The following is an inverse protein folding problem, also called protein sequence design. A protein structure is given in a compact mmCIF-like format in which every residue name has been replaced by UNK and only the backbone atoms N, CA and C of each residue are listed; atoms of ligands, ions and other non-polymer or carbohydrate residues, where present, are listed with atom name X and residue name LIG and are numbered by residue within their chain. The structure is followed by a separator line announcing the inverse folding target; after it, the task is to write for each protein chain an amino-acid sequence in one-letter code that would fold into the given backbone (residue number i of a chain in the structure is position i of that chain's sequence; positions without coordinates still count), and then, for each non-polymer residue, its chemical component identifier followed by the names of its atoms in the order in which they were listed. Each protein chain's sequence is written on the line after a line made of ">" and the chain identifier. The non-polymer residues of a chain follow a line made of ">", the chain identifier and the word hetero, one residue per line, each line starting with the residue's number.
data_IF_104358018311
#
_entry.id   IF_104358018311
#
_cell.length_a   1.000
_cell.length_b   1.000
_cell.length_c   1.000
_cell.angle_alpha   90.00
_cell.angle_beta   90.00
_cell.angle_gamma   90.00
#
_symmetry.space_group_name_H-M   'P 1'
#
loop_
_entity.id
_entity.type
_entity.pdbx_description
1 polymer ?
#
# COMPACT_ATOMS: atom_id res chain seq x y z
N UNK A 1 -44.29 -17.51 -48.45
CA UNK A 1 -43.50 -18.06 -48.17
C UNK A 1 -42.30 -17.99 -48.88
N UNK A 2 -40.79 -18.24 -48.32
CA UNK A 2 -39.71 -18.46 -48.60
C UNK A 2 -39.68 -19.31 -49.87
N UNK A 3 -38.79 -18.87 -50.64
CA UNK A 3 -38.72 -19.75 -52.16
C UNK A 3 -37.54 -20.90 -51.50
N UNK A 4 -36.85 -21.73 -52.13
CA UNK A 4 -36.23 -22.75 -51.90
C UNK A 4 -34.82 -21.95 -51.90
N UNK A 5 -34.52 -21.45 -52.76
CA UNK A 5 -33.17 -20.54 -53.42
C UNK A 5 -32.38 -19.42 -51.88
N UNK A 6 -34.17 -18.41 -51.94
CA UNK A 6 -33.74 -18.03 -50.79
C UNK A 6 -33.12 -18.39 -49.15
N UNK A 7 -34.16 -19.82 -49.13
CA UNK A 7 -33.65 -20.44 -47.78
C UNK A 7 -31.87 -20.60 -47.98
N UNK A 8 -31.80 -21.39 -49.05
CA UNK A 8 -29.94 -22.33 -49.42
C UNK A 8 -28.99 -20.51 -49.24
N UNK A 9 -29.69 -19.10 -49.86
CA UNK A 9 -28.77 -17.99 -49.73
C UNK A 9 -28.83 -17.56 -48.22
N UNK A 10 -30.14 -17.37 -47.49
CA UNK A 10 -29.81 -17.25 -46.33
C UNK A 10 -28.98 -18.30 -45.25
N UNK A 11 -29.33 -19.68 -45.16
CA UNK A 11 -28.25 -20.04 -44.77
C UNK A 11 -26.84 -20.31 -45.35
N UNK A 12 -26.21 -19.67 -46.11
CA UNK A 12 -25.16 -19.84 -46.73
C UNK A 12 -24.66 -18.54 -45.96
N UNK A 13 -25.40 -17.12 -46.05
CA UNK A 13 -24.88 -16.17 -45.40
C UNK A 13 -25.02 -16.01 -43.92
N UNK A 14 -25.79 -16.43 -43.21
CA UNK A 14 -25.72 -17.36 -42.16
C UNK A 14 -24.50 -17.59 -41.40
N UNK A 15 -23.55 -18.88 -42.40
CA UNK A 15 -22.82 -19.92 -42.08
C UNK A 15 -21.80 -18.77 -42.65
N UNK A 16 -21.86 -17.80 -43.59
CA UNK A 16 -20.15 -17.08 -43.83
C UNK A 16 -20.36 -15.79 -42.92
N UNK A 17 -21.52 -15.00 -41.79
CA UNK A 17 -21.78 -14.29 -40.67
C UNK A 17 -20.55 -15.16 -40.09
N UNK A 18 -21.21 -16.73 -39.23
CA UNK A 18 -20.92 -17.18 -38.23
C UNK A 18 -19.08 -17.43 -38.50
N UNK A 19 -18.99 -17.89 -39.59
CA UNK A 19 -17.26 -18.11 -39.75
C UNK A 19 -16.65 -16.46 -39.45
N UNK A 20 -17.04 -15.42 -39.91
CA UNK A 20 -16.66 -14.40 -39.66
C UNK A 20 -16.77 -13.55 -38.10
N UNK A 21 -17.51 -13.81 -37.88
CA UNK A 21 -17.48 -13.88 -35.76
C UNK A 21 -16.61 -14.38 -35.47
N UNK A 22 -16.72 -15.60 -35.66
CA UNK A 22 -15.14 -17.16 -35.00
C UNK A 22 -14.11 -16.13 -35.82
N UNK A 23 -13.56 -15.98 -36.69
CA UNK A 23 -12.60 -15.51 -36.89
C UNK A 23 -12.13 -14.09 -36.25
N UNK A 24 -13.17 -13.64 -35.97
CA UNK A 24 -12.92 -12.10 -35.23
C UNK A 24 -12.86 -12.47 -33.84
N UNK A 25 -13.51 -13.50 -33.34
CA UNK A 25 -13.03 -13.68 -31.71
C UNK A 25 -11.73 -14.27 -31.67
N UNK A 26 -11.20 -15.13 -32.70
CA UNK A 26 -10.00 -15.85 -32.54
C UNK A 26 -9.03 -14.46 -32.67
N UNK A 27 -8.85 -13.94 -33.81
CA UNK A 27 -7.93 -12.37 -33.67
C UNK A 27 -8.17 -11.13 -32.10
N UNK A 28 -9.40 -11.64 -31.45
CA UNK A 28 -9.29 -11.10 -29.90
C UNK A 28 -8.29 -11.98 -29.37
N UNK A 29 -7.78 -12.86 -29.54
CA UNK A 29 -6.84 -13.78 -28.62
C UNK A 29 -5.42 -13.73 -28.74
N UNK A 30 -5.39 -13.32 -30.16
CA UNK A 30 -3.43 -12.61 -29.88
C UNK A 30 -2.97 -11.88 -30.62
N UNK A 31 -4.04 -10.43 -29.53
CA UNK A 31 -3.84 -9.68 -29.27
C UNK A 31 -3.52 -8.81 -27.31
N UNK A 32 -3.17 -10.06 -26.80
CA UNK A 32 -2.53 -9.74 -25.81
C UNK A 32 -0.96 -9.50 -25.74
N UNK A 33 -0.54 -8.10 -26.05
CA UNK A 33 1.24 -7.83 -26.33
C UNK A 33 1.81 -8.07 -25.00
N UNK A 34 2.36 -9.27 -24.84
CA UNK A 34 3.58 -9.49 -24.11
C UNK A 34 3.68 -8.86 -22.74
N UNK A 35 3.00 -8.98 -21.82
CA UNK A 35 3.42 -8.43 -20.28
C UNK A 35 3.38 -9.65 -18.74
N UNK A 36 2.82 -11.11 -18.98
CA UNK A 36 2.83 -11.91 -18.15
C UNK A 36 3.87 -13.36 -18.15
N UNK A 37 5.51 -12.92 -19.07
CA UNK A 37 5.94 -13.94 -18.42
C UNK A 37 7.10 -13.82 -17.67
N UNK A 38 6.30 -14.16 -16.44
CA UNK A 38 7.38 -14.43 -14.93
C UNK A 38 6.87 -15.46 -14.61
N UNK A 39 7.40 -16.79 -14.66
CA UNK A 39 7.09 -18.25 -14.37
C UNK A 39 5.78 -18.80 -15.05
N UNK A 40 6.27 -19.74 -15.81
CA UNK A 40 5.19 -20.79 -16.66
C UNK A 40 4.00 -21.55 -15.28
N UNK A 41 2.89 -21.18 -15.24
CA UNK A 41 2.08 -21.57 -14.01
C UNK A 41 1.44 -23.03 -14.54
N UNK A 42 1.38 -24.03 -13.76
CA UNK A 42 0.86 -25.04 -14.31
C UNK A 42 -0.89 -25.58 -13.88
N UNK A 43 -1.32 -24.51 -12.78
CA UNK A 43 -2.15 -25.09 -11.85
C UNK A 43 -2.67 -23.27 -11.83
N UNK A 44 -4.50 -23.48 -11.13
CA UNK A 44 -4.96 -22.34 -10.62
C UNK A 44 -5.80 -23.16 -9.86
N UNK A 45 -5.59 -22.55 -8.32
CA UNK A 45 -6.71 -22.52 -7.18
C UNK A 45 -7.76 -21.23 -6.97
N UNK A 46 -8.53 -21.68 -6.58
CA UNK A 46 -9.62 -20.24 -5.71
C UNK A 46 -9.46 -20.42 -4.31
N UNK A 47 -8.78 -19.21 -3.52
CA UNK A 47 -9.02 -19.66 -2.25
C UNK A 47 -9.62 -19.68 -1.21
N UNK A 48 -9.96 -20.36 -0.40
CA UNK A 48 -11.06 -20.59 0.66
C UNK A 48 -11.38 -19.61 1.08
N UNK A 49 -12.39 -19.28 2.14
CA UNK A 49 -12.93 -17.84 3.04
C UNK A 49 -11.44 -17.60 3.93
N UNK A 50 -11.39 -18.92 4.51
CA UNK A 50 -10.50 -19.29 5.76
C UNK A 50 -9.18 -20.27 6.35
N UNK A 51 -8.04 -19.36 6.62
CA UNK A 51 -7.42 -20.71 6.94
C UNK A 51 -7.18 -20.14 8.34
N UNK A 52 -7.77 -21.32 9.02
CA UNK A 52 -7.57 -21.71 10.39
C UNK A 52 -6.02 -22.55 10.59
N UNK A 53 -5.21 -23.36 10.00
CA UNK A 53 -4.11 -23.82 10.13
C UNK A 53 -2.96 -23.12 9.18
N UNK A 54 -1.86 -23.11 9.39
CA UNK A 54 -0.93 -22.99 8.59
C UNK A 54 -0.87 -23.07 7.24
N UNK A 55 -0.90 -22.69 5.92
CA UNK A 55 -0.83 -22.68 4.87
C UNK A 55 -0.02 -21.79 4.43
N UNK A 56 0.91 -22.74 2.75
CA UNK A 56 1.77 -22.58 2.00
C UNK A 56 1.02 -22.27 0.47
N UNK A 57 1.16 -21.46 0.09
CA UNK A 57 0.84 -20.85 -1.57
C UNK A 57 2.56 -20.82 -1.96
N UNK A 58 2.22 -21.84 -2.95
CA UNK A 58 3.62 -22.06 -4.02
C UNK A 58 3.18 -20.76 -4.99
N UNK A 59 4.80 -21.15 -5.94
CA UNK A 59 4.61 -20.01 -7.34
C UNK A 59 4.51 -20.69 -8.14
N UNK A 60 4.21 -22.10 -8.39
CA UNK A 60 3.75 -22.63 -9.94
C UNK A 60 2.03 -22.53 -10.12
N UNK A 61 1.74 -22.19 -9.04
CA UNK A 61 0.15 -21.87 -8.44
C UNK A 61 -0.41 -20.62 -8.94
N UNK A 62 -1.54 -20.63 -10.26
CA UNK A 62 -2.07 -19.05 -9.85
C UNK A 62 -3.24 -19.37 -8.48
N UNK A 63 -3.37 -18.49 -7.78
CA UNK A 63 -4.05 -17.84 -7.01
C UNK A 63 -5.72 -17.16 -7.01
N UNK A 64 -6.67 -17.42 -7.25
CA UNK A 64 -7.53 -16.49 -6.91
C UNK A 64 -8.26 -16.60 -6.01
N UNK A 65 -8.53 -14.77 -5.52
CA UNK A 65 -8.99 -14.26 -4.21
C UNK A 65 -10.40 -13.75 -4.88
N UNK A 66 -11.38 -14.58 -4.53
CA UNK A 66 -12.77 -14.28 -4.87
C UNK A 66 -13.69 -13.52 -3.81
N UNK A 67 -13.11 -13.78 -2.45
CA UNK A 67 -13.64 -12.89 -1.49
C UNK A 67 -12.82 -12.58 -0.33
N UNK A 68 -13.04 -11.89 0.89
CA UNK A 68 -12.21 -12.23 2.10
C UNK A 68 -11.81 -12.94 2.26
N UNK A 69 -10.37 -13.53 2.34
CA UNK A 69 -9.65 -14.91 3.16
C UNK A 69 -9.14 -13.91 4.31
N UNK A 70 -9.20 -14.72 5.29
CA UNK A 70 -8.99 -14.49 6.72
C UNK A 70 -8.15 -15.45 7.23
N UNK A 71 -6.62 -15.17 7.91
CA UNK A 71 -6.37 -16.01 8.76
C UNK A 71 -6.32 -15.94 9.96
N UNK A 72 -6.39 -17.05 10.42
CA UNK A 72 -7.71 -17.06 12.04
C UNK A 72 -6.61 -18.21 12.93
N UNK A 73 -6.68 -17.70 14.03
CA UNK A 73 -6.53 -19.09 15.30
C UNK A 73 -4.88 -19.02 15.33
N UNK A 74 -4.15 -18.35 14.83
CA UNK A 74 -2.72 -18.19 15.34
C UNK A 74 -2.32 -18.82 14.22
N UNK A 75 -2.76 -19.33 12.99
CA UNK A 75 -1.92 -19.63 11.88
C UNK A 75 -1.07 -18.92 11.20
N UNK A 76 -0.31 -18.88 10.08
CA UNK A 76 0.47 -18.26 9.64
C UNK A 76 0.44 -19.09 7.98
N UNK A 77 0.14 -17.40 7.00
CA UNK A 77 0.01 -17.73 5.34
C UNK A 77 1.45 -17.56 5.00
N UNK A 78 2.00 -18.29 4.47
CA UNK A 78 3.35 -18.51 3.78
C UNK A 78 3.10 -18.38 2.46
N UNK A 79 4.13 -17.24 1.57
CA UNK A 79 3.64 -17.23 0.51
C UNK A 79 5.60 -17.71 -0.51
N UNK A 80 5.15 -18.16 -1.29
CA UNK A 80 6.21 -18.13 -1.88
C UNK A 80 6.92 -17.15 -2.88
N UNK A 81 8.12 -16.66 -2.84
CA UNK A 81 8.55 -15.71 -3.88
C UNK A 81 8.45 -16.36 -5.59
N UNK A 82 7.85 -15.52 -6.40
CA UNK A 82 7.58 -15.40 -7.48
C UNK A 82 5.81 -15.16 -7.80
N UNK A 83 5.11 -15.99 -6.70
CA UNK A 83 3.85 -16.26 -6.52
C UNK A 83 2.83 -15.13 -7.56
N UNK A 84 2.18 -15.25 -7.64
CA UNK A 84 1.28 -14.94 -8.45
C UNK A 84 -0.23 -14.89 -7.61
N UNK A 85 -0.87 -13.60 -6.73
CA UNK A 85 -2.32 -14.05 -6.48
C UNK A 85 -3.74 -12.87 -7.00
N UNK A 86 -4.23 -13.51 -7.93
CA UNK A 86 -5.19 -12.46 -8.52
C UNK A 86 -6.45 -12.39 -8.05
N UNK A 87 -7.31 -11.09 -7.45
CA UNK A 87 -8.18 -10.81 -6.63
C UNK A 87 -9.56 -10.87 -7.99
N UNK A 88 -10.39 -11.34 -7.82
CA UNK A 88 -11.62 -11.07 -8.53
C UNK A 88 -12.03 -9.98 -8.04
N UNK A 89 -13.06 -9.17 -8.63
CA UNK A 89 -13.79 -8.04 -8.74
C UNK A 89 -15.00 -8.30 -7.75
N UNK A 90 -15.38 -8.27 -6.46
CA UNK A 90 -16.84 -8.17 -5.83
C UNK A 90 -17.56 -7.40 -5.95
N UNK A 91 -18.80 -7.30 -6.40
CA UNK A 91 -19.84 -6.47 -6.56
C UNK A 91 -20.44 -6.00 -5.19
N UNK A 92 -20.51 -5.02 -4.34
CA UNK A 92 -21.46 -4.95 -2.90
C UNK A 92 -19.78 -4.38 -1.97
N UNK A 93 -20.31 -4.97 -0.47
CA UNK A 93 -19.83 -4.70 0.85
C UNK A 93 -18.99 -6.39 0.99
N UNK A 94 -18.29 -6.47 0.76
CA UNK A 94 -17.23 -7.72 0.47
C UNK A 94 -15.83 -8.00 -0.43
N UNK A 95 -15.43 -6.51 -1.04
CA UNK A 95 -14.35 -7.10 -2.16
C UNK A 95 -13.69 -8.26 -1.34
N UNK A 96 -12.70 -8.72 -2.48
CA UNK A 96 -11.62 -9.71 -2.26
C UNK A 96 -10.29 -9.10 -1.48
N UNK A 97 -10.13 -9.43 -0.48
CA UNK A 97 -9.08 -9.14 0.20
C UNK A 97 -8.55 -10.32 0.97
N UNK A 98 -6.96 -9.92 1.53
CA UNK A 98 -5.91 -11.03 2.41
C UNK A 98 -6.29 -10.60 3.88
N UNK A 99 -6.73 -10.61 4.49
CA UNK A 99 -6.84 -10.37 5.83
C UNK A 99 -5.83 -11.54 7.49
N UNK A 100 -4.78 -10.79 7.57
CA UNK A 100 -4.14 -11.55 8.77
C UNK A 100 -4.62 -11.16 10.50
N UNK A 101 -5.45 -11.83 10.70
CA UNK A 101 -6.17 -11.43 12.13
C UNK A 101 -5.23 -11.56 12.50
N UNK A 102 -5.25 -10.75 13.98
CA UNK A 102 -4.61 -10.72 15.61
C UNK A 102 -4.33 -11.76 16.03
N UNK A 103 -2.43 -11.89 15.85
CA UNK A 103 -1.94 -13.19 16.44
C UNK A 103 -1.90 -14.08 15.49
N UNK A 104 -2.36 -13.85 14.13
CA UNK A 104 -1.79 -14.61 13.22
C UNK A 104 -0.74 -14.14 12.55
N UNK A 105 0.19 -14.91 11.24
CA UNK A 105 0.88 -14.06 10.37
C UNK A 105 1.03 -14.50 9.26
N UNK A 106 1.69 -13.36 8.43
CA UNK A 106 2.18 -13.38 6.73
C UNK A 106 3.52 -13.75 6.38
N UNK A 107 4.30 -14.69 5.77
CA UNK A 107 5.23 -14.91 5.34
C UNK A 107 5.71 -14.94 4.26
N UNK A 108 5.59 -13.19 3.13
CA UNK A 108 5.58 -13.61 2.17
C UNK A 108 6.82 -12.80 1.49
N UNK A 109 7.94 -13.62 0.99
CA UNK A 109 9.42 -13.55 1.38
C UNK A 109 9.67 -13.63 -0.50
N UNK A 110 9.49 -12.43 -1.13
CA UNK A 110 10.08 -12.53 -2.77
C UNK A 110 11.22 -12.09 -2.38
N UNK A 111 11.65 -11.79 -3.57
CA UNK A 111 13.10 -11.76 -3.76
C UNK A 111 13.56 -10.38 -5.08
N UNK A 112 14.02 -9.96 -5.19
CA UNK A 112 14.41 -8.81 -6.23
C UNK A 112 13.79 -9.74 -7.65
N UNK A 113 14.46 -10.54 -8.10
CA UNK A 113 14.73 -11.36 -8.91
C UNK A 113 13.14 -12.40 -9.30
N UNK A 114 12.50 -12.68 -8.05
CA UNK A 114 11.20 -12.77 -8.09
C UNK A 114 10.21 -12.41 -6.94
N UNK A 115 9.35 -11.06 -7.47
CA UNK A 115 9.03 -11.11 -6.47
C UNK A 115 7.78 -10.79 -6.25
N UNK A 116 6.98 -10.69 -5.28
CA UNK A 116 5.57 -11.93 -4.75
C UNK A 116 4.56 -10.90 -5.49
N UNK A 117 3.65 -10.99 -6.55
CA UNK A 117 2.11 -9.87 -6.97
C UNK A 117 1.60 -10.33 -6.29
N UNK A 118 0.49 -9.70 -5.81
CA UNK A 118 -1.00 -9.67 -5.70
C UNK A 118 -1.41 -8.60 -6.22
N UNK A 119 -2.61 -8.94 -7.32
CA UNK A 119 -2.99 -8.11 -8.51
C UNK A 119 -4.70 -8.50 -8.62
N UNK A 120 -5.49 -7.37 -9.49
CA UNK A 120 -6.42 -7.75 -9.68
C UNK A 120 -6.96 -8.00 -11.01
N UNK A 121 -7.62 -8.69 -10.95
CA UNK A 121 -7.84 -8.95 -13.11
C UNK A 121 -8.81 -7.84 -13.34
N UNK A 122 -9.03 -7.01 -12.93
CA UNK A 122 -9.62 -5.91 -14.03
C UNK A 122 -8.64 -5.18 -13.12
N UNK A 123 -7.94 -4.89 -14.18
CA UNK A 123 -6.69 -3.72 -13.53
C UNK A 123 -7.44 -2.16 -13.43
N UNK A 124 -8.36 -1.91 -12.72
CA UNK A 124 -8.57 -0.44 -12.76
C UNK A 124 -8.39 0.04 -10.59
N UNK A 125 -7.86 1.07 -10.34
CA UNK A 125 -8.00 1.63 -8.81
C UNK A 125 -9.00 0.65 -7.97
N UNK A 126 -8.79 0.16 -7.06
CA UNK A 126 -9.79 -0.34 -6.05
C UNK A 126 -10.96 -1.24 -6.74
N UNK A 127 -10.17 -2.78 -7.16
CA UNK A 127 -11.10 -3.56 -7.76
C UNK A 127 -10.92 -4.66 -6.36
N UNK A 128 -10.18 -4.60 -6.10
CA UNK A 128 -10.12 -5.48 -4.57
C UNK A 128 -9.75 -4.50 -2.83
N UNK A 129 -9.93 -4.77 -2.01
CA UNK A 129 -9.57 -4.36 -0.71
C UNK A 129 -8.22 -4.34 -0.29
N UNK A 130 -7.67 -5.46 -0.95
CA UNK A 130 -5.52 -5.40 -0.54
C UNK A 130 -5.62 -6.59 0.77
N UNK A 131 -4.56 -6.35 1.17
CA UNK A 131 -3.98 -7.07 2.12
C UNK A 131 -4.20 -6.13 3.45
N UNK A 132 -4.82 -6.77 4.28
CA UNK A 132 -4.38 -5.98 5.48
C UNK A 132 -3.91 -6.73 6.55
N UNK A 133 -3.08 -6.64 7.68
CA UNK A 133 -2.73 -6.93 8.52
C UNK A 133 -3.29 -6.66 9.85
N UNK A 134 -3.87 -7.17 11.00
CA UNK A 134 -3.88 -6.66 12.57
C UNK A 134 -3.30 -7.02 13.41
N UNK A 135 -2.62 -6.38 14.24
CA UNK A 135 -1.62 -6.86 15.03
C UNK A 135 -2.21 -6.18 16.46
N UNK A 136 -1.18 -6.33 17.46
CA UNK A 136 -1.51 -6.15 19.10
C UNK A 136 -1.07 -5.20 19.60
N UNK A 137 -0.19 -4.16 18.64
CA UNK A 137 0.95 -3.16 19.03
C UNK A 137 -0.29 -1.62 19.38
N UNK A 138 0.45 -0.77 20.29
CA UNK A 138 -0.43 0.51 20.79
C UNK A 138 -1.43 0.87 19.78
N UNK A 139 -2.55 1.68 19.89
CA UNK A 139 -2.95 2.29 18.99
C UNK A 139 -3.99 3.75 20.01
N UNK A 140 -4.32 4.84 19.69
CA UNK A 140 -4.58 6.07 20.10
C UNK A 140 -5.90 5.60 20.60
N UNK A 141 -7.02 4.79 19.74
CA UNK A 141 -8.59 3.98 19.93
C UNK A 141 -7.94 2.68 19.48
N UNK A 142 -9.11 1.68 19.85
CA UNK A 142 -9.00 0.68 19.16
C UNK A 142 -10.24 0.54 18.61
N UNK A 143 -10.17 -0.61 16.87
CA UNK A 143 -11.02 -0.75 16.15
C UNK A 143 -11.52 -1.50 15.39
N UNK A 144 -12.25 -1.74 14.94
CA UNK A 144 -12.40 -2.98 14.14
C UNK A 144 -12.36 -2.50 12.67
N UNK A 145 -11.64 -3.54 12.03
CA UNK A 145 -11.69 -3.43 10.51
C UNK A 145 -12.72 -3.40 9.79
N UNK A 146 -13.32 -2.79 8.72
CA UNK A 146 -14.49 -2.61 7.88
C UNK A 146 -14.65 -4.14 6.61
N UNK A 147 -15.06 -5.01 7.89
CA UNK A 147 -15.27 -6.57 7.11
C UNK A 147 -16.66 -7.16 8.34
N UNK A 148 -17.69 -6.67 8.49
CA UNK A 148 -18.70 -6.70 8.90
C UNK A 148 -19.98 -8.12 7.93
N UNK A 149 -19.96 -9.40 8.94
CA UNK A 149 -21.07 -10.03 8.66
C UNK A 149 -20.79 -11.13 7.58
N UNK A 150 -19.78 -11.74 7.81
CA UNK A 150 -19.61 -12.64 6.70
C UNK A 150 -18.68 -14.67 7.60
N UNK A 151 -18.11 -14.08 8.42
CA UNK A 151 -17.62 -15.05 9.61
C UNK A 151 -17.28 -14.32 10.56
N UNK A 152 -17.84 -15.27 11.56
CA UNK A 152 -17.33 -15.12 13.23
C UNK A 152 -15.85 -14.77 13.43
N UNK A 153 -15.10 -14.14 12.72
CA UNK A 153 -13.74 -13.66 13.28
C UNK A 153 -13.56 -12.52 13.46
N UNK A 154 -12.72 -12.74 14.52
CA UNK A 154 -12.52 -11.24 15.22
C UNK A 154 -11.34 -10.35 14.34
N UNK A 155 -12.26 -9.43 13.92
CA UNK A 155 -11.33 -8.30 12.91
C UNK A 155 -10.68 -7.01 14.19
N UNK A 156 -10.85 -7.26 15.17
CA UNK A 156 -9.85 -6.38 15.77
C UNK A 156 -8.58 -5.87 15.81
N UNK A 157 -8.26 -4.89 15.88
CA UNK A 157 -6.67 -4.83 16.12
C UNK A 157 -6.23 -3.99 17.49
N UNK A 158 -4.81 -3.52 17.44
CA UNK A 158 -4.50 -3.09 18.42
C UNK A 158 -4.29 -4.01 19.69
N UNK A 159 -3.27 -2.99 20.97
CA UNK A 159 -3.17 -3.89 22.15
C UNK A 159 -2.11 -2.86 23.11
N UNK A 160 -0.89 -3.84 23.34
CA UNK A 160 -0.32 -3.19 24.24
C UNK A 160 1.25 -3.75 23.88
N UNK A 161 1.30 -5.02 22.93
CA UNK A 161 2.77 -5.21 22.41
C UNK A 161 2.93 -4.38 21.60
N UNK A 162 3.62 -3.63 22.10
CA UNK A 162 4.46 -2.72 20.72
C UNK A 162 5.35 -3.72 20.06
N UNK A 163 6.37 -4.81 20.59
CA UNK A 163 7.28 -5.84 19.85
C UNK A 163 6.28 -6.56 19.41
N UNK A 164 4.91 -6.77 18.59
CA UNK A 164 4.55 -7.64 18.24
C UNK A 164 4.53 -7.96 16.98
N UNK A 165 4.67 -9.66 16.37
CA UNK A 165 5.21 -10.07 15.58
C UNK A 165 4.27 -10.48 14.51
N UNK A 166 3.97 -9.82 13.52
CA UNK A 166 2.52 -10.22 12.48
C UNK A 166 3.27 -10.94 11.76
N UNK A 167 4.67 -11.50 11.09
CA UNK A 167 5.93 -11.55 10.02
C UNK A 167 6.26 -10.57 9.42
N UNK A 168 6.22 -11.09 8.22
CA UNK A 168 7.71 -10.49 7.06
C UNK A 168 6.44 -10.37 5.41
N UNK A 169 7.17 -9.01 4.87
CA UNK A 169 6.49 -8.91 3.75
C UNK A 169 7.91 -8.30 3.15
N UNK A 170 8.47 -9.04 2.12
CA UNK A 170 10.06 -8.77 1.51
C UNK A 170 9.24 -9.00 0.09
N UNK A 171 9.69 -7.77 -0.97
CA UNK A 171 9.70 -8.03 -2.10
C UNK A 171 8.63 -8.19 -2.80
N UNK A 172 7.53 -7.64 -2.13
CA UNK A 172 5.67 -7.62 -2.22
C UNK A 172 5.08 -6.64 -3.27
N UNK A 173 4.70 -6.57 -4.24
CA UNK A 173 3.81 -5.29 -5.18
C UNK A 173 2.07 -5.78 -4.81
N UNK A 174 1.65 -4.59 -4.44
CA UNK A 174 0.08 -4.84 -4.63
C UNK A 174 -0.34 -4.16 -5.25
N UNK A 175 -1.21 -4.21 -6.04
CA UNK A 175 -1.50 -4.04 -7.28
C UNK A 175 -3.49 -3.58 -7.48
N UNK A 176 -3.26 -2.31 -7.96
CA UNK A 176 -5.02 -2.60 -8.23
C UNK A 176 -6.20 -2.48 -7.05
N UNK A 177 -5.22 -2.52 -5.35
CA UNK A 177 -6.27 -3.04 -4.12
C UNK A 177 -6.98 -1.37 -3.86
N UNK A 178 -6.98 -1.23 -2.29
CA UNK A 178 -7.43 -0.04 -1.61
C UNK A 178 -8.96 0.21 -2.38
N UNK A 179 -9.96 -0.56 -1.97
CA UNK A 179 -11.27 -0.28 -2.49
C UNK A 179 -12.15 0.36 -0.96
N UNK A 180 -11.59 -0.55 0.40
CA UNK A 180 -11.79 -0.24 1.67
C UNK A 180 -10.76 0.74 2.58
N UNK A 181 -9.99 1.09 1.77
CA UNK A 181 -8.70 2.23 2.73
C UNK A 181 -7.73 1.74 2.14
N UNK A 182 -6.39 1.54 2.28
CA UNK A 182 -5.30 1.05 1.85
C UNK A 182 -5.31 -0.36 1.37
N UNK A 183 -4.52 -0.10 -0.01
CA UNK A 183 -3.71 -1.63 -0.89
C UNK A 183 -3.20 -2.48 0.02
N UNK A 184 -2.24 -1.86 0.79
CA UNK A 184 -1.72 -2.49 1.88
C UNK A 184 -2.03 -1.82 3.42
N UNK A 185 -2.46 -2.17 4.47
CA UNK A 185 -2.98 -1.83 5.62
C UNK A 185 -1.89 -2.27 6.79
N UNK A 186 -2.04 -1.51 7.75
CA UNK A 186 -1.13 -2.00 8.57
C UNK A 186 -1.93 -1.40 10.07
N UNK A 187 -2.41 -2.18 10.73
CA UNK A 187 -3.81 -1.93 11.82
C UNK A 187 -2.83 -2.47 12.95
N UNK A 188 -1.85 -2.25 13.64
CA UNK A 188 -2.06 -1.51 14.91
C UNK A 188 -0.64 -2.78 14.61
N UNK A 189 0.11 -2.84 14.05
CA UNK A 189 1.09 -3.61 13.57
C UNK A 189 2.40 -3.45 14.73
N UNK A 190 3.19 -4.29 15.11
CA UNK A 190 4.35 -4.54 15.84
C UNK A 190 5.90 -4.40 15.19
N UNK A 191 6.47 -4.03 15.69
CA UNK A 191 8.13 -3.68 15.07
C UNK A 191 8.91 -4.72 14.86
N UNK A 192 8.36 -5.90 15.69
CA UNK A 192 8.78 -7.38 15.17
C UNK A 192 8.63 -7.59 14.00
N UNK A 193 7.71 -7.07 13.33
CA UNK A 193 6.78 -7.18 11.72
C UNK A 193 8.20 -6.72 10.90
N UNK A 194 8.65 -7.78 9.98
CA UNK A 194 9.32 -6.86 8.80
C UNK A 194 8.88 -6.80 7.48
N UNK A 195 9.02 -5.16 7.42
CA UNK A 195 8.50 -4.86 6.12
C UNK A 195 9.35 -4.19 4.91
N UNK A 196 9.60 -4.50 3.86
CA UNK A 196 11.06 -4.76 3.07
C UNK A 196 10.69 -4.34 1.41
N UNK A 197 11.17 -3.59 0.93
CA UNK A 197 10.23 -3.63 -0.75
C UNK A 197 9.87 -3.98 -1.26
N UNK A 198 8.97 -2.96 -0.58
CA UNK A 198 7.57 -3.41 -1.04
C UNK A 198 6.57 -2.20 -1.87
N UNK A 199 5.79 -2.43 -2.73
CA UNK A 199 5.50 -1.60 -3.42
C UNK A 199 3.44 -1.62 -3.65
N UNK A 200 2.96 -0.36 -3.59
CA UNK A 200 1.46 -0.16 -4.05
C UNK A 200 1.35 0.64 -5.06
N UNK A 201 1.13 -0.16 -6.15
CA UNK A 201 0.70 0.41 -7.75
C UNK A 201 -1.23 0.66 -7.80
N UNK A 202 -1.32 1.86 -8.16
CA UNK A 202 -2.89 2.28 -8.62
C UNK A 202 -3.90 1.67 -7.79
N UNK A 203 -3.18 2.24 -6.47
CA UNK A 203 -4.57 1.77 -5.06
C UNK A 203 -5.86 2.71 -5.74
N UNK A 204 -7.21 2.48 -5.00
CA UNK A 204 -8.40 3.21 -5.18
C UNK A 204 -8.50 4.17 -4.43
N UNK A 205 -7.39 4.11 -3.02
CA UNK A 205 -7.55 4.30 -1.98
C UNK A 205 -6.19 4.88 -1.42
N UNK A 206 -6.02 4.52 -0.62
CA UNK A 206 -4.42 5.10 0.30
C UNK A 206 -3.64 3.79 -0.42
N UNK A 207 -2.40 4.12 -0.41
CA UNK A 207 -1.08 3.64 -0.92
C UNK A 207 -0.39 2.18 -0.14
N UNK A 208 0.04 2.83 1.05
CA UNK A 208 -0.02 2.18 2.77
C UNK A 208 -0.90 3.22 3.72
N UNK A 209 -1.29 2.38 4.27
CA UNK A 209 -2.11 2.78 5.16
C UNK A 209 -1.45 1.81 6.82
N UNK A 210 -1.41 2.93 7.77
CA UNK A 210 -0.53 3.03 8.77
C UNK A 210 -1.62 3.32 10.08
N UNK A 211 -2.51 2.17 10.85
CA UNK A 211 -3.17 2.90 11.43
C UNK A 211 -3.20 2.30 13.26
N UNK A 212 -2.29 3.53 13.72
CA UNK A 212 -1.32 2.94 15.51
C UNK A 212 -0.31 1.94 14.91
N UNK A 213 0.17 1.22 15.80
CA UNK A 213 1.10 0.26 15.82
C UNK A 213 2.48 0.88 15.95
N UNK A 214 3.37 0.45 15.79
CA UNK A 214 4.98 0.90 15.75
C UNK A 214 5.76 -0.19 14.77
N UNK A 215 5.03 -0.77 13.69
CA UNK A 215 5.78 -1.52 12.67
C UNK A 215 7.04 -0.13 12.25
N UNK A 216 8.33 -0.75 11.91
CA UNK A 216 9.36 -0.15 11.09
C UNK A 216 9.07 -0.60 9.53
N UNK A 217 9.32 0.23 8.62
CA UNK A 217 9.37 0.19 7.04
C UNK A 217 10.30 0.21 6.25
N UNK A 218 11.46 -0.19 5.25
CA UNK A 218 12.15 0.31 4.66
C UNK A 218 11.66 0.05 2.85
N UNK A 219 12.19 0.60 2.07
CA UNK A 219 12.36 0.55 0.98
C UNK A 219 10.84 0.31 -0.21
N UNK A 220 9.93 1.42 0.69
CA UNK A 220 8.85 1.83 0.14
C UNK A 220 7.92 2.50 -0.98
N UNK A 221 7.49 1.84 -1.68
CA UNK A 221 7.05 2.64 -2.93
C UNK A 221 5.59 2.95 -3.20
N UNK A 222 4.96 3.47 -3.04
CA UNK A 222 3.63 4.41 -3.20
C UNK A 222 3.49 4.94 -4.72
N UNK A 223 2.80 4.46 -6.01
CA UNK A 223 2.42 5.37 -7.03
C UNK A 223 1.34 4.98 -7.27
N UNK A 224 0.62 6.34 -7.94
CA UNK A 224 -0.94 6.12 -8.13
C UNK A 224 -2.11 5.90 -7.19
N UNK A 225 -1.67 6.19 -6.51
CA UNK A 225 -2.39 6.28 -4.99
C UNK A 225 -3.66 7.20 -5.22
N UNK A 226 -4.71 6.50 -5.42
CA UNK A 226 -6.06 7.70 -5.25
C UNK A 226 -6.59 8.41 -4.39
N UNK A 227 -5.83 8.62 -3.13
CA UNK A 227 -5.97 9.19 -2.33
C UNK A 227 -4.14 9.53 -1.62
N UNK A 228 -4.13 8.76 -0.93
CA UNK A 228 -2.76 9.21 -0.02
C UNK A 228 -1.77 8.62 -0.60
N UNK A 229 -0.29 8.91 -0.62
CA UNK A 229 0.45 7.23 -1.32
C UNK A 229 0.64 7.01 0.18
N UNK A 230 0.70 7.83 1.21
CA UNK A 230 1.54 7.20 2.75
C UNK A 230 -0.01 7.78 3.58
N UNK A 231 -0.65 7.21 4.22
CA UNK A 231 -1.40 7.46 5.01
C UNK A 231 -1.31 6.78 6.61
N UNK A 232 -0.71 7.70 7.61
CA UNK A 232 -0.66 7.21 8.88
C UNK A 232 -1.91 8.10 9.86
N UNK A 233 -2.09 7.50 10.64
CA UNK A 233 -3.50 7.38 11.76
C UNK A 233 -2.89 7.37 13.11
N UNK A 234 -4.33 6.99 14.01
CA UNK A 234 -4.37 6.76 15.45
C UNK A 234 -3.00 6.42 16.33
N UNK A 235 -2.24 7.28 15.92
CA UNK A 235 -1.08 6.83 17.06
C UNK A 235 0.09 6.30 16.55
N UNK A 236 -0.09 6.06 14.77
CA UNK A 236 1.33 5.25 14.56
C UNK A 236 2.36 6.55 15.04
N UNK A 237 3.79 5.31 15.48
CA UNK A 237 5.17 5.79 15.80
C UNK A 237 6.28 5.09 15.55
N UNK A 238 5.98 4.52 14.26
CA UNK A 238 7.02 3.72 13.73
C UNK A 238 7.78 4.93 12.79
N UNK A 239 8.59 3.90 12.50
CA UNK A 239 9.89 4.67 11.38
C UNK A 239 9.92 4.04 10.15
N UNK A 240 10.41 4.95 9.09
CA UNK A 240 10.75 4.57 7.74
C UNK A 240 11.69 5.59 7.39
N UNK A 241 12.38 4.79 6.23
CA UNK A 241 13.30 4.60 5.58
C UNK A 241 13.26 4.43 3.86
N UNK A 242 14.23 5.20 2.72
CA UNK A 242 13.70 5.14 1.45
C UNK A 242 12.53 4.80 1.04
N UNK A 243 11.39 6.07 1.08
CA UNK A 243 10.41 6.16 0.43
C UNK A 243 9.83 6.57 -0.34
N UNK A 244 9.19 6.17 -1.44
CA UNK A 244 8.70 7.22 -2.13
C UNK A 244 6.83 7.15 -2.54
N UNK A 245 5.99 8.37 -2.76
CA UNK A 245 4.74 8.48 -2.68
C UNK A 245 4.64 8.93 -3.81
N UNK A 246 3.67 8.75 -4.65
CA UNK A 246 2.86 9.57 -5.67
C UNK A 246 1.01 9.40 -5.65
N UNK A 247 0.50 10.68 -6.10
CA UNK A 247 -0.81 10.25 -6.38
C UNK A 247 -1.30 10.51 -7.64
N UNK A 248 -2.18 10.12 -8.22
CA UNK A 248 -2.50 10.30 -9.86
C UNK A 248 -3.40 11.48 -9.63
N UNK A 249 -3.04 12.54 -10.06
CA UNK A 249 -3.16 13.86 -10.41
C UNK A 249 -4.94 14.11 -11.10
N UNK A 250 -6.02 13.04 -10.71
CA UNK A 250 -7.37 13.75 -10.53
C UNK A 250 -8.38 13.70 -9.38
N UNK A 251 -7.99 12.26 -8.31
CA UNK A 251 -8.63 12.08 -7.65
C UNK A 251 -8.18 12.16 -5.74
N UNK A 252 -7.00 12.62 -5.89
CA UNK A 252 -6.36 12.73 -4.37
C UNK A 252 -6.92 13.74 -3.72
N UNK A 253 -7.44 13.55 -2.90
CA UNK A 253 -8.49 14.24 -2.21
C UNK A 253 -7.91 15.39 -1.32
N UNK A 254 -6.51 15.21 -0.58
CA UNK A 254 -5.79 15.85 0.14
C UNK A 254 -4.56 16.45 0.27
N UNK A 255 -3.74 15.11 0.23
CA UNK A 255 -2.12 15.09 -0.15
C UNK A 255 -1.54 13.45 -0.40
N UNK A 256 -0.14 13.81 -0.67
CA UNK A 256 0.78 12.91 -1.38
C UNK A 256 1.21 11.83 0.22
N UNK A 257 1.37 12.60 1.47
CA UNK A 257 1.52 12.03 2.38
C UNK A 257 0.16 12.66 3.74
N UNK A 258 -0.47 11.98 4.12
CA UNK A 258 -1.21 12.06 5.45
C UNK A 258 -1.05 11.58 6.53
N UNK A 259 -0.63 12.48 7.49
CA UNK A 259 -0.48 12.24 8.86
C UNK A 259 -1.56 13.02 9.78
N UNK A 260 -2.33 12.10 10.49
CA UNK A 260 -3.80 12.49 10.98
C UNK A 260 -3.37 11.97 12.48
N UNK A 261 -3.82 12.88 13.30
CA UNK A 261 -4.19 12.20 14.86
C UNK A 261 -5.70 11.42 14.67
N UNK A 262 -6.34 12.02 15.99
CA UNK A 262 -7.41 11.02 15.96
C UNK A 262 -8.90 11.78 15.16
N UNK A 263 -9.91 11.16 14.71
CA UNK A 263 -11.02 12.22 14.15
C UNK A 263 -11.86 11.81 15.49
N UNK A 264 -11.43 11.58 16.58
CA UNK A 264 -12.29 12.20 17.96
C UNK A 264 -12.02 13.70 17.96
N UNK A 265 -13.13 13.90 19.33
CA UNK A 265 -12.75 15.40 19.94
C UNK A 265 -12.33 15.28 21.27
N UNK A 266 -11.47 14.18 21.56
CA UNK A 266 -10.66 13.72 22.90
C UNK A 266 -9.57 13.48 23.09
N UNK A 267 -8.97 13.98 23.37
CA UNK A 267 -7.52 14.27 23.78
C UNK A 267 -7.23 12.82 23.35
N UNK A 268 -6.16 12.49 22.82
CA UNK A 268 -5.41 10.94 22.46
C UNK A 268 -4.16 10.77 24.00
N UNK A 269 -4.54 9.12 24.02
CA UNK A 269 -3.73 8.60 24.52
C UNK A 269 -1.79 9.29 24.32
N UNK A 270 -1.85 9.21 23.19
CA UNK A 270 -0.14 9.67 22.58
C UNK A 270 -0.75 9.99 21.71
N UNK A 271 -0.08 10.58 20.52
CA UNK A 271 0.25 11.33 18.78
C UNK A 271 0.55 10.87 17.44
N UNK A 272 -0.29 10.78 16.69
CA UNK A 272 0.26 10.13 15.56
C UNK A 272 1.46 10.41 15.57
N UNK A 273 3.24 10.10 15.35
CA UNK A 273 4.16 10.81 15.36
C UNK A 273 5.09 9.63 14.46
N UNK A 274 4.82 9.33 13.25
CA UNK A 274 5.87 8.93 12.11
C UNK A 274 7.49 9.42 11.87
N UNK A 275 8.46 9.11 12.22
CA UNK A 275 9.69 9.55 11.63
C UNK A 275 9.88 8.49 10.33
N UNK A 276 9.97 10.05 9.15
CA UNK A 276 10.78 9.22 7.89
C UNK A 276 11.96 9.83 7.35
N UNK A 277 12.89 9.34 7.14
CA UNK A 277 13.95 8.96 6.71
C UNK A 277 14.23 9.18 5.12
N UNK A 278 14.73 9.94 4.07
CA UNK A 278 14.90 9.88 2.74
C UNK A 278 13.71 9.50 1.79
N UNK A 279 12.42 10.48 2.28
CA UNK A 279 11.28 10.51 1.60
C UNK A 279 11.41 11.45 0.78
N UNK A 280 10.34 10.75 -0.64
CA UNK A 280 10.45 11.66 -2.01
C UNK A 280 8.85 11.98 -2.36
N UNK A 281 8.66 12.70 -2.18
CA UNK A 281 6.82 12.93 -3.05
C UNK A 281 6.73 13.41 -4.43
N UNK A 282 6.22 13.34 -5.16
CA UNK A 282 5.77 14.09 -6.71
C UNK A 282 4.50 14.10 -7.03
N UNK A 283 3.81 15.12 -7.54
CA UNK A 283 2.77 15.62 -7.72
C UNK A 283 2.49 16.36 -8.58
N UNK A 284 1.16 16.81 -9.16
CA UNK A 284 1.15 17.62 -10.49
C UNK A 284 0.51 19.15 -9.78
N UNK A 285 1.46 20.48 -10.16
CA UNK A 285 0.94 21.48 -9.99
C UNK A 285 -0.27 22.43 -10.56
N UNK A 286 -1.24 21.45 -10.51
CA UNK A 286 -2.65 22.53 -11.17
C UNK A 286 -3.61 23.27 -10.47
N UNK A 287 -3.66 24.40 -11.09
CA UNK A 287 -4.12 25.38 -10.32
C UNK A 287 -5.99 24.44 -10.14
N UNK A 288 -6.21 23.88 -9.26
CA UNK A 288 -7.48 24.00 -8.59
C UNK A 288 -7.60 23.70 -6.89
N UNK A 289 -7.57 24.43 -5.90
CA UNK A 289 -7.97 24.20 -4.88
C UNK A 289 -7.40 23.22 -4.14
N UNK A 290 -5.77 23.59 -2.98
CA UNK A 290 -5.97 22.79 -2.47
C UNK A 290 -5.08 21.27 -2.16
N UNK A 291 -4.02 20.95 -3.53
CA UNK A 291 -3.34 19.92 -2.99
C UNK A 291 -1.64 19.98 -2.54
N UNK A 292 -1.44 19.08 -1.49
CA UNK A 292 -0.52 19.36 -0.49
C UNK A 292 0.36 18.34 -0.76
N UNK A 293 1.53 18.21 -0.74
CA UNK A 293 2.04 16.77 -0.91
C UNK A 293 2.37 16.35 0.51
N UNK A 294 2.32 16.62 1.94
CA UNK A 294 1.97 16.38 2.88
C UNK A 294 0.92 17.55 3.36
N UNK A 295 0.51 16.63 4.26
CA UNK A 295 -0.60 16.86 5.33
C UNK A 295 -0.56 16.61 6.49
N UNK A 296 -0.56 17.60 7.77
CA UNK A 296 -0.05 16.87 9.14
C UNK A 296 -1.38 18.08 9.33
N UNK A 297 -2.16 16.88 10.54
CA UNK A 297 -3.69 17.35 11.21
C UNK A 297 -3.66 17.32 12.86
N UNK A 298 -4.46 18.00 13.87
CA UNK A 298 -4.31 17.80 14.40
C UNK A 298 -4.17 16.84 15.56
N UNK A 299 -3.49 16.72 16.64
CA UNK A 299 -2.76 15.73 17.63
C UNK A 299 -2.07 14.59 16.74
N UNK A 300 -1.01 15.26 15.76
CA UNK A 300 0.01 14.53 15.11
C UNK A 300 1.46 15.19 14.84
N UNK A 301 2.38 14.72 15.02
CA UNK A 301 3.63 15.00 14.55
C UNK A 301 4.06 14.14 13.20
N UNK A 302 5.20 14.98 12.50
CA UNK A 302 5.91 14.03 11.48
C UNK A 302 7.38 14.42 11.28
N UNK A 303 8.04 13.87 11.35
CA UNK A 303 10.12 14.30 11.37
C UNK A 303 9.87 13.53 10.17
N UNK A 304 10.85 14.54 9.81
CA UNK A 304 11.46 13.99 8.46
C UNK A 304 12.81 14.49 8.23
N UNK A 305 13.52 13.37 7.78
CA UNK A 305 15.08 13.37 7.83
C UNK A 305 15.61 13.33 6.21
N UNK A 306 16.37 13.67 5.78
CA UNK A 306 17.28 13.74 4.82
C UNK A 306 15.74 13.85 3.62
N UNK A 307 14.75 14.50 3.22
CA UNK A 307 13.83 14.18 2.76
C UNK A 307 13.61 15.45 1.64
N UNK A 308 13.17 15.07 0.46
CA UNK A 308 12.96 16.19 -0.68
C UNK A 308 11.33 16.17 -0.46
N UNK A 309 10.83 16.92 -0.59
CA UNK A 309 9.31 16.88 -0.80
C UNK A 309 9.07 18.60 -1.08
N UNK A 310 8.52 18.67 -2.01
CA UNK A 310 7.56 20.16 -2.66
C UNK A 310 6.24 20.88 -1.78
N UNK A 311 7.12 21.59 -0.74
CA UNK A 311 5.99 22.17 0.10
C UNK A 311 5.74 21.62 0.65
N UNK A 312 5.08 21.96 2.10
CA UNK A 312 4.35 21.07 3.32
C UNK A 312 3.41 22.12 3.68
N UNK A 313 1.84 21.72 3.97
CA UNK A 313 0.67 22.11 4.64
C UNK A 313 0.15 21.65 5.93
N UNK A 314 -0.23 22.37 6.80
CA UNK A 314 -1.34 21.60 7.54
C UNK A 314 -2.66 22.76 7.89
N UNK A 315 -3.42 21.63 8.34
CA UNK A 315 -4.90 21.75 7.86
C UNK A 315 -5.36 22.31 9.50
N UNK A 316 -5.94 23.49 9.47
CA UNK A 316 -5.97 23.59 11.06
C UNK A 316 -5.95 25.02 11.70
N UNK A 317 -6.20 25.43 12.10
CA UNK A 317 -6.19 27.02 13.45
C UNK A 317 -5.00 26.84 14.32
N UNK A 318 -4.56 26.27 14.20
CA UNK A 318 -3.08 25.59 14.89
C UNK A 318 -2.01 26.56 14.42
N UNK A 319 -1.16 26.30 15.66
CA UNK A 319 0.54 26.99 15.11
C UNK A 319 1.16 25.74 14.69
N UNK A 320 1.78 25.76 13.61
CA UNK A 320 2.64 24.84 12.83
C UNK A 320 3.68 25.61 13.33
N UNK A 321 5.16 24.43 13.88
CA UNK A 321 6.23 24.77 14.09
C UNK A 321 7.14 23.78 13.32
N UNK A 322 7.83 24.77 12.54
CA UNK A 322 9.18 23.79 11.73
C UNK A 322 10.28 24.33 12.66
N UNK A 323 10.59 22.71 13.17
CA UNK A 323 12.06 23.24 13.49
C UNK A 323 13.17 22.91 12.88
N UNK A 324 14.03 23.10 12.41
CA UNK A 324 14.90 23.22 11.63
C UNK A 324 16.23 23.00 12.54
N UNK A 325 17.30 21.76 12.59
CA UNK A 325 18.24 21.73 12.98
C UNK A 325 19.68 22.80 12.34
N UNK A 326 20.13 23.54 13.14
CA UNK A 326 21.71 23.94 13.01
C UNK A 326 22.16 22.96 13.20
N UNK A 327 23.66 22.56 12.00
CA UNK A 327 24.09 21.47 11.96
C UNK A 327 25.62 22.00 13.54
N UNK A 328 25.02 21.06 14.36
CA UNK A 328 26.55 20.57 15.53
C UNK A 328 26.97 19.85 15.48
N UNK A 329 26.39 18.73 15.46
CA UNK A 329 27.48 16.88 15.64
C UNK A 329 25.80 16.22 14.29
N UNK A 330 25.22 16.21 13.37
CA UNK A 330 24.49 15.70 12.59
C UNK A 330 23.96 15.99 11.37
N UNK A 331 24.49 15.63 9.99
CA UNK A 331 23.69 16.17 8.94
C UNK A 331 22.49 15.66 8.99
N UNK A 332 21.31 16.57 8.63
CA UNK A 332 20.21 15.70 8.04
C UNK A 332 18.85 16.08 8.53
N UNK A 333 18.31 16.74 9.55
CA UNK A 333 17.21 16.42 10.06
C UNK A 333 16.87 17.89 9.36
N UNK A 334 15.69 17.86 8.40
CA UNK A 334 15.57 18.82 7.86
C UNK A 334 14.03 19.82 8.40
N UNK A 335 13.43 18.54 8.66
CA UNK A 335 12.11 19.84 9.75
C UNK A 335 11.15 19.04 10.50
N UNK A 336 10.97 18.79 11.81
CA UNK A 336 9.73 18.62 11.99
C UNK A 336 8.13 19.09 11.85
N UNK A 337 7.33 18.72 11.31
CA UNK A 337 6.20 19.52 11.15
C UNK A 337 5.32 19.07 11.65
N UNK A 338 4.76 19.55 13.21
CA UNK A 338 3.79 19.76 14.46
C UNK A 338 2.76 20.33 14.25
N UNK A 339 1.59 19.76 14.40
CA UNK A 339 0.21 20.38 14.27
C UNK A 339 -0.35 19.88 15.42
N UNK A 340 -0.25 20.49 16.87
CA UNK A 340 -0.66 20.45 18.11
C UNK A 340 -1.82 21.24 19.00
N UNK A 341 -2.84 21.13 19.27
CA UNK A 341 -3.88 22.26 19.82
C UNK A 341 -3.59 23.40 20.72
N UNK A 342 -2.37 23.21 21.35
CA UNK A 342 -1.34 24.25 22.40
C UNK A 342 -0.03 24.34 21.61
N UNK A 343 0.19 25.39 22.33
CA UNK A 343 1.48 25.87 21.76
C UNK A 343 2.73 25.20 22.69
N UNK A 344 3.42 24.49 21.50
CA UNK A 344 4.41 23.44 21.77
C UNK A 344 5.86 24.61 22.56
N UNK A 345 5.68 24.83 23.33
CA UNK A 345 6.88 25.80 24.53
C UNK A 345 8.17 25.41 24.36
N UNK A 346 8.21 23.77 24.40
CA UNK A 346 9.23 23.08 24.43
C UNK A 346 9.15 21.69 23.78
N UNK A 347 9.74 21.65 22.61
CA UNK A 347 9.86 20.37 21.88
C UNK A 347 11.82 19.93 22.42
N UNK A 348 11.92 19.45 23.33
CA UNK A 348 13.23 18.71 22.93
C UNK A 348 12.39 17.83 21.52
N UNK A 349 13.30 17.52 20.52
CA UNK A 349 12.82 16.67 19.79
C UNK A 349 13.59 14.89 20.55
N UNK A 350 12.76 14.22 20.85
CA UNK A 350 13.25 12.76 21.47
C UNK A 350 14.43 12.98 20.64
N UNK A 351 15.50 12.74 21.92
CA UNK A 351 16.84 12.94 21.42
C UNK A 351 17.03 11.88 20.22
N UNK A 352 16.99 12.59 19.36
CA UNK A 352 17.47 11.59 17.83
C UNK A 352 18.25 10.47 17.72
N UNK A 353 18.41 9.71 18.56
CA UNK A 353 19.16 8.86 18.68
C UNK A 353 19.15 8.28 17.69
N UNK A 354 20.00 8.43 16.53
CA UNK A 354 20.19 7.76 15.75
C UNK A 354 20.02 5.93 15.95
N UNK A 355 19.15 5.63 16.13
CA UNK A 355 19.01 3.76 16.14
C UNK A 355 19.44 3.15 15.09
N UNK A 356 19.51 1.56 15.78
CA UNK A 356 19.80 0.76 14.70
C UNK A 356 19.32 0.73 13.41
N UNK A 357 18.03 1.45 13.42
CA UNK A 357 16.66 1.21 12.04
C UNK A 357 17.66 1.72 11.31
N UNK A 358 17.70 2.88 11.17
CA UNK A 358 18.26 3.73 10.23
C UNK A 358 19.63 3.96 9.71
N UNK A 359 19.65 3.43 8.94
CA UNK A 359 21.24 3.50 7.94
C UNK A 359 21.68 4.96 7.77
N UNK A 360 22.82 5.37 8.00
CA UNK A 360 23.45 6.52 7.55
C UNK A 360 23.91 6.83 6.51
N UNK A 361 23.12 7.91 5.75
CA UNK A 361 23.19 8.04 4.19
C UNK A 361 23.23 10.09 4.35
N UNK A 362 24.26 10.02 3.07
CA UNK A 362 23.97 11.70 2.63
C UNK A 362 23.36 12.11 1.71
N UNK A 363 21.87 11.01 1.32
CA UNK A 363 20.92 10.93 0.52
C UNK A 363 19.85 11.89 0.70
N UNK A 364 19.55 12.34 -0.30
CA UNK A 364 18.22 13.46 -0.56
C UNK A 364 17.05 12.81 -1.43
N UNK A 365 16.25 12.00 -0.43
CA UNK A 365 14.85 11.28 -0.48
C UNK A 365 14.81 10.13 -1.67
N UNK A 366 14.17 9.22 -1.80
CA UNK A 366 14.14 7.89 -2.72
C UNK A 366 13.51 8.49 -4.11
N UNK A 367 14.75 8.29 -4.75
CA UNK A 367 14.65 8.26 -6.20
C UNK A 367 13.60 7.70 -7.45
N UNK A 368 12.44 7.96 -7.53
CA UNK A 368 11.39 7.51 -9.15
C UNK A 368 12.27 7.02 -9.44
N UNK A 369 12.28 5.46 -10.01
CA UNK A 369 12.40 4.97 -11.08
C UNK A 369 10.91 5.62 -12.40
N UNK A 370 11.90 5.88 -13.65
CA UNK A 370 10.75 6.85 -14.70
C UNK A 370 9.88 5.98 -14.77
N UNK A 371 8.49 6.39 -14.15
CA UNK A 371 7.18 5.43 -14.13
C UNK A 371 6.64 6.04 -15.44
N UNK A 372 6.99 6.53 -16.33
CA UNK A 372 6.37 6.94 -17.97
C UNK A 372 6.90 5.55 -18.57
N UNK A 373 7.97 4.56 -18.31
CA UNK A 373 8.32 3.77 -19.35
C UNK A 373 8.24 2.29 -18.26
N UNK A 374 7.46 1.46 -18.26
CA UNK A 374 7.41 0.36 -18.21
C UNK A 374 8.29 -0.56 -16.82
N UNK A 375 6.86 -0.75 -15.86
CA UNK A 375 6.48 -1.33 -14.88
C UNK A 375 7.30 -2.25 -13.95
N UNK A 376 8.26 -2.73 -14.41
CA UNK A 376 9.34 -3.48 -13.53
C UNK A 376 10.52 -2.65 -12.89
N UNK A 377 10.32 -2.64 -11.46
CA UNK A 377 11.13 -1.73 -10.33
C UNK A 377 12.47 -2.53 -10.17
N UNK A 378 12.49 -4.17 -10.95
CA UNK A 378 13.30 -4.90 -9.89
C UNK A 378 14.61 -5.05 -10.72
N UNK A 379 14.92 -4.17 -12.11
CA UNK A 379 15.85 -4.24 -12.83
C UNK A 379 16.63 -2.60 -13.17
N UNK A 380 16.30 -1.85 -12.09
CA UNK A 380 16.80 -0.19 -12.22
C UNK A 380 17.07 0.30 -10.61
N UNK A 381 18.38 -0.35 -10.18
CA UNK A 381 18.45 0.15 -8.63
C UNK A 381 18.47 1.29 -8.21
N UNK A 382 18.39 1.61 -7.47
CA UNK A 382 17.91 3.11 -6.38
C UNK A 382 19.05 3.96 -6.76
N UNK A 383 19.36 4.76 -7.63
CA UNK A 383 19.92 5.27 -8.29
C UNK A 383 20.66 6.63 -7.72
N UNK A 384 21.16 6.97 -6.81
CA UNK A 384 21.79 8.13 -5.91
C UNK A 384 21.38 9.53 -6.98
N UNK A 385 20.87 10.58 -6.98
CA UNK A 385 20.77 11.54 -7.38
C UNK A 385 22.06 12.66 -6.70
N UNK A 386 23.15 12.45 -7.71
CA UNK A 386 24.21 13.18 -7.85
C UNK A 386 24.54 13.89 -6.71
N UNK A 387 26.17 13.33 -6.79
CA UNK A 387 27.28 14.07 -6.05
C UNK A 387 27.56 14.42 -7.49
N UNK A 388 27.73 15.51 -8.59
CA UNK A 388 28.58 15.82 -9.87
C UNK A 388 30.22 15.97 -9.36
N UNK A 389 30.92 15.45 -9.76
CA UNK A 389 31.79 15.93 -9.57
C UNK A 389 32.55 16.87 -9.01
#
# INVERSE_FOLDING_TARGET
>A
MMTREEIIFCRKALVAFLFMVAAMCLSMLTSCSNEDEMFDRETTEVLPSVFSEDRTLYTDTEYLISKPVFVTNGATLTIQRGALLKALPASGQGKAAIVITKGCKIVANGTEDAPIVMTALIKEPGSWDGVIVLGKAPVSYEYETLYCGTVATDISYGGSEGNDDSGSLQFVRVEYAGAAGGAVTFDGVGRGTTIDHCQSYCSGGDGFMFNGGTVNARYLISTGASQNGLCFNEGYTGKLQYVMATAPIRKSVWSVVSCNGTGKLEVPSFYTHPVIANLSTAHDNKSHGRRYPIAVSAYSRLTLVNSSTREAVADDDIPVQLIGGQPGALPGIDYILINATREVSSLTPDRFVLDTFFERTDYEGAVAPDVMKDRDWTKAGWVRQGKKP
#
